data_IF_441698836409
#
_entry.id   IF_441698836409
#
_cell.length_a   1.000
_cell.length_b   1.000
_cell.length_c   1.000
_cell.angle_alpha   90.00
_cell.angle_beta   90.00
_cell.angle_gamma   90.00
#
_symmetry.space_group_name_H-M   'P 1'
#
loop_
_entity.id
_entity.type
_entity.pdbx_description
1 polymer ?
#
# COMPACT_ATOMS: atom_id res chain seq x y z
N UNK A 1 17.76 7.84 15.57
CA UNK A 1 17.08 7.18 14.46
C UNK A 1 15.72 7.54 14.61
N UNK A 2 15.14 8.61 13.54
CA UNK A 2 13.47 8.79 13.80
C UNK A 2 13.55 8.03 12.52
N UNK A 3 12.56 7.04 12.31
CA UNK A 3 12.05 6.23 11.12
C UNK A 3 11.41 7.14 10.33
N UNK A 4 11.97 7.11 8.83
CA UNK A 4 11.40 7.98 8.06
C UNK A 4 10.31 8.19 7.85
N UNK A 5 9.38 8.69 7.95
CA UNK A 5 8.21 9.19 8.10
C UNK A 5 7.48 9.32 6.50
N UNK A 6 8.32 8.55 5.31
CA UNK A 6 8.67 8.92 3.98
C UNK A 6 7.46 7.39 3.39
N UNK A 7 6.22 7.95 2.65
CA UNK A 7 5.69 7.51 2.19
C UNK A 7 6.67 6.50 1.05
N UNK A 8 6.12 4.94 1.00
CA UNK A 8 6.58 4.23 0.02
C UNK A 8 5.50 3.75 -1.18
N UNK A 9 5.98 3.38 -2.19
CA UNK A 9 5.48 3.37 -3.07
C UNK A 9 5.50 1.50 -3.04
N UNK A 10 4.27 1.04 -2.96
CA UNK A 10 3.77 -0.38 -3.23
C UNK A 10 3.00 -1.01 -4.44
N UNK A 11 3.02 -1.79 -4.59
CA UNK A 11 2.31 -2.24 -5.63
C UNK A 11 1.15 -3.29 -5.15
N UNK A 12 0.31 -3.27 -5.19
CA UNK A 12 -1.14 -4.30 -5.07
C UNK A 12 -1.55 -5.52 -5.98
N UNK A 13 -0.56 -6.71 -5.00
CA UNK A 13 -0.74 -7.68 -5.55
C UNK A 13 -2.00 -8.59 -5.17
N UNK A 14 -2.89 -8.11 -4.06
CA UNK A 14 -4.59 -9.12 -3.89
C UNK A 14 -5.01 -7.92 -2.72
N UNK A 15 -6.28 -7.88 -2.78
CA UNK A 15 -7.56 -7.50 -2.15
C UNK A 15 -7.70 -8.64 -1.23
N UNK A 16 -8.14 -7.51 0.24
CA UNK A 16 -7.73 -8.76 1.26
C UNK A 16 -9.86 -8.35 2.14
N UNK A 17 -10.38 -8.91 2.95
CA UNK A 17 -11.52 -8.34 3.58
C UNK A 17 -11.09 -7.16 4.43
N UNK A 18 -12.04 -6.53 5.00
CA UNK A 18 -11.53 -5.36 5.69
C UNK A 18 -10.99 -4.30 4.92
N UNK A 19 -11.15 -4.52 3.77
CA UNK A 19 -10.12 -2.64 3.14
C UNK A 19 -8.79 -3.14 3.45
N UNK A 20 -8.02 -4.52 3.61
CA UNK A 20 -6.52 -4.84 3.54
C UNK A 20 -6.64 -4.59 2.34
N UNK A 21 -5.20 -5.17 1.73
CA UNK A 21 -4.41 -5.48 0.74
C UNK A 21 -2.85 -5.84 0.83
N UNK A 22 -2.42 -7.29 0.44
CA UNK A 22 -1.49 -7.64 0.15
C UNK A 22 -0.54 -6.82 -0.45
N UNK A 23 0.76 -5.89 -0.41
CA UNK A 23 1.09 -5.47 -1.34
C UNK A 23 2.51 -5.91 -1.67
N UNK A 24 3.25 -5.66 -2.92
CA UNK A 24 5.11 -5.55 -2.96
C UNK A 24 5.25 -4.18 -2.82
N UNK A 25 6.78 -4.55 -1.80
CA UNK A 25 7.29 -3.32 -1.03
C UNK A 25 8.95 -3.70 -1.38
N UNK A 26 9.55 -3.21 -2.25
CA UNK A 26 10.86 -3.89 -2.49
C UNK A 26 11.06 -5.23 -2.71
N UNK A 27 11.62 -5.93 -2.01
CA UNK A 27 11.90 -7.00 -2.05
C UNK A 27 10.76 -7.79 -1.28
N UNK A 28 10.01 -7.14 -0.52
CA UNK A 28 9.04 -8.20 0.33
C UNK A 28 7.90 -8.14 0.17
N UNK A 29 6.81 -8.61 0.95
CA UNK A 29 5.37 -8.01 0.62
C UNK A 29 4.55 -7.72 1.61
N UNK A 30 3.78 -6.73 1.99
CA UNK A 30 3.40 -6.46 3.13
C UNK A 30 1.47 -6.22 3.23
N UNK A 31 0.89 -6.33 4.54
CA UNK A 31 -0.45 -6.66 4.42
C UNK A 31 -0.61 -4.88 4.79
N UNK A 32 -1.38 -4.28 3.97
CA UNK A 32 -1.53 -2.74 4.66
C UNK A 32 -2.98 -2.21 4.08
N UNK A 33 -3.28 -1.60 4.67
CA UNK A 33 -5.10 -0.85 4.84
C UNK A 33 -4.98 0.16 3.98
N UNK A 34 -6.10 -0.34 2.83
CA UNK A 34 -6.51 0.39 1.71
C UNK A 34 -8.02 1.23 1.48
N UNK A 35 -7.98 1.31 3.30
CA UNK A 35 -9.32 1.99 3.67
C UNK A 35 -9.48 3.23 3.06
N UNK A 36 -8.78 4.25 2.87
CA UNK A 36 -8.69 5.59 2.56
C UNK A 36 -8.53 5.78 1.46
N UNK A 37 -8.45 4.78 -0.03
CA UNK A 37 -8.10 4.65 -1.30
C UNK A 37 -8.75 3.50 -2.13
N UNK A 38 -9.63 3.91 -3.38
CA UNK A 38 -10.03 2.89 -4.26
C UNK A 38 -8.70 2.02 -5.12
N UNK A 39 -8.17 1.40 -4.53
CA UNK A 39 -7.29 0.49 -5.05
C UNK A 39 -7.41 -0.68 -5.71
N UNK A 40 -7.19 -1.22 -6.77
CA UNK A 40 -7.59 -2.31 -7.34
C UNK A 40 -6.10 -3.25 -7.59
N UNK A 41 -6.21 -4.81 -7.86
CA UNK A 41 -4.87 -4.92 -8.19
C UNK A 41 -4.56 -4.60 -9.48
N UNK A 42 -3.12 -4.60 -9.08
CA UNK A 42 -1.99 -4.14 -9.87
C UNK A 42 -1.57 -2.72 -9.86
N UNK A 43 -2.64 -1.74 -9.37
CA UNK A 43 -2.35 -0.36 -9.06
C UNK A 43 -1.02 -0.10 -8.17
N UNK A 44 -0.48 0.94 -8.29
CA UNK A 44 0.69 1.33 -7.43
C UNK A 44 0.23 2.75 -6.12
N UNK A 45 0.22 2.34 -5.33
CA UNK A 45 -0.05 2.87 -4.19
C UNK A 45 0.95 3.57 -3.13
N UNK A 46 0.84 4.72 -2.33
CA UNK A 46 1.59 4.98 -1.51
C UNK A 46 1.33 4.93 -0.19
N UNK A 47 1.99 4.59 0.44
CA UNK A 47 1.50 4.15 2.10
C UNK A 47 2.71 4.51 2.85
N UNK A 48 1.46 5.35 4.12
CA UNK A 48 2.12 5.78 5.27
C UNK A 48 1.98 5.13 6.17
N UNK A 49 2.69 5.11 7.70
CA UNK A 49 2.39 4.17 8.79
C UNK A 49 1.22 2.71 8.60
N UNK A 50 1.27 2.45 7.64
CA UNK A 50 0.57 0.85 7.21
C UNK A 50 -0.90 1.43 5.94
N UNK A 51 -0.85 2.46 6.07
CA UNK A 51 -2.09 3.26 5.17
C UNK A 51 -1.95 3.29 4.14
N UNK A 52 -2.58 3.10 3.48
CA UNK A 52 -2.92 3.57 1.64
C UNK A 52 -3.53 5.04 1.35
N UNK A 53 -2.46 5.87 1.11
CA UNK A 53 -3.16 7.30 1.36
C UNK A 53 -3.28 8.08 -0.26
N UNK A 54 -2.47 6.86 -1.18
CA UNK A 54 -3.08 8.11 -2.35
C UNK A 54 -2.69 6.08 -3.65
N UNK A 55 -3.28 6.78 -4.98
CA UNK A 55 -2.63 5.29 -6.03
C UNK A 55 -2.56 6.77 -7.01
N UNK A 56 -1.15 6.21 -7.62
CA UNK A 56 -0.30 6.78 -8.34
C UNK A 56 0.43 6.17 -9.50
N UNK A 57 -0.50 4.99 -9.89
CA UNK A 57 -0.53 4.53 -11.18
C UNK A 57 -1.31 3.13 -11.11
N UNK A 58 -1.51 2.55 -12.21
CA UNK A 58 -1.82 1.17 -12.87
C UNK A 58 -1.01 0.07 -14.02
#
# INVERSE_FOLDING_TARGET
>A
MTCADLAVTAKVLRLLPDAMALVEVGEGTEVVSVALVRATVGDAILVHAREAIAVVGR
#
